data_IF_252072465818
#
_entry.id   IF_252072465818
#
_cell.length_a   1.000
_cell.length_b   1.000
_cell.length_c   1.000
_cell.angle_alpha   90.00
_cell.angle_beta   90.00
_cell.angle_gamma   90.00
#
_symmetry.space_group_name_H-M   'P 1'
#
loop_
_entity.id
_entity.type
_entity.pdbx_description
1 polymer ?
#
# COMPACT_ATOMS: atom_id res chain seq x y z
N UNK A 1 4.39 -14.61 1.87
CA UNK A 1 3.99 -14.74 3.01
C UNK A 1 4.20 -15.46 4.03
N UNK A 2 5.00 -15.30 5.09
CA UNK A 2 5.34 -15.63 6.02
C UNK A 2 4.64 -16.92 7.16
N UNK A 3 5.61 -18.21 7.31
CA UNK A 3 4.89 -19.15 7.84
C UNK A 3 3.66 -19.10 9.02
N UNK A 4 3.89 -18.10 10.25
CA UNK A 4 3.51 -17.49 11.26
C UNK A 4 2.27 -16.86 10.62
N UNK A 5 2.14 -16.23 9.55
CA UNK A 5 1.05 -15.07 9.00
C UNK A 5 -0.20 -16.18 8.88
N UNK A 6 0.43 -16.87 7.74
CA UNK A 6 -0.52 -18.41 7.55
C UNK A 6 -1.30 -18.59 8.38
N UNK A 7 -1.08 -19.45 9.45
CA UNK A 7 -0.46 -19.66 10.56
C UNK A 7 -2.06 -18.87 11.13
N UNK A 8 -1.72 -17.78 11.67
CA UNK A 8 -2.35 -16.66 12.17
C UNK A 8 -3.83 -16.40 11.16
N UNK A 9 -3.42 -16.26 9.79
CA UNK A 9 -4.90 -16.27 8.82
C UNK A 9 -5.76 -17.33 9.00
N UNK A 10 -5.46 -18.73 9.44
CA UNK A 10 -6.05 -19.48 9.46
C UNK A 10 -7.03 -20.11 10.73
N UNK A 11 -6.29 -19.67 11.81
CA UNK A 11 -7.15 -19.80 12.72
C UNK A 11 -8.23 -17.86 13.36
N UNK A 12 -7.80 -17.11 12.80
CA UNK A 12 -8.66 -16.28 12.35
C UNK A 12 -10.04 -16.52 11.54
N UNK A 13 -9.83 -17.47 10.14
CA UNK A 13 -10.76 -17.64 9.57
C UNK A 13 -11.62 -18.87 10.29
N UNK A 14 -10.77 -19.91 10.96
CA UNK A 14 -11.76 -20.89 11.81
C UNK A 14 -12.47 -20.29 13.17
N UNK A 15 -11.70 -19.05 13.68
CA UNK A 15 -12.69 -18.24 14.56
C UNK A 15 -13.56 -17.53 14.22
N UNK A 16 -13.74 -16.88 12.82
CA UNK A 16 -15.00 -16.53 12.06
C UNK A 16 -15.65 -17.53 11.73
N UNK A 17 -15.83 -18.62 11.18
CA UNK A 17 -16.44 -19.65 11.30
C UNK A 17 -17.07 -20.18 12.63
N UNK A 18 -16.82 -20.34 13.40
CA UNK A 18 -17.64 -20.83 14.80
C UNK A 18 -18.30 -19.78 14.99
N UNK A 19 -18.12 -18.33 14.97
CA UNK A 19 -18.68 -17.18 15.33
C UNK A 19 -19.77 -17.37 13.75
N UNK A 20 -20.17 -18.28 12.99
CA UNK A 20 -21.04 -17.88 12.04
C UNK A 20 -20.88 -16.66 10.70
N UNK A 21 -19.96 -16.28 10.39
CA UNK A 21 -19.46 -15.08 9.94
C UNK A 21 -19.50 -15.85 8.56
N UNK A 22 -19.48 -14.30 7.27
CA UNK A 22 -19.39 -14.53 6.30
C UNK A 22 -17.41 -14.93 6.25
N UNK A 23 -16.70 -15.87 5.61
CA UNK A 23 -16.16 -16.22 5.23
C UNK A 23 -15.31 -16.52 3.69
N UNK A 24 -16.06 -16.94 3.23
CA UNK A 24 -15.44 -17.00 1.35
C UNK A 24 -15.94 -15.72 1.00
N UNK A 25 -14.47 -14.78 0.37
CA UNK A 25 -13.95 -13.51 0.00
C UNK A 25 -13.78 -14.36 -1.24
N UNK A 26 -13.23 -12.93 -1.70
CA UNK A 26 -12.15 -12.99 -3.55
C UNK A 26 -10.65 -13.63 -2.89
N UNK A 27 -10.28 -13.92 -1.93
CA UNK A 27 -9.35 -14.84 -1.68
C UNK A 27 -9.01 -15.88 -1.04
N UNK A 28 -9.91 -16.08 -0.44
CA UNK A 28 -10.43 -17.33 0.34
C UNK A 28 -10.91 -18.18 0.19
N UNK A 29 -10.72 -19.65 -0.24
CA UNK A 29 -11.41 -20.78 -0.40
C UNK A 29 -11.89 -22.04 0.41
N UNK A 30 -13.00 -22.57 0.76
CA UNK A 30 -12.90 -23.66 1.86
C UNK A 30 -13.66 -24.86 1.47
N UNK A 31 -12.38 -25.63 1.73
CA UNK A 31 -13.25 -26.93 1.29
C UNK A 31 -12.88 -28.25 1.89
N UNK A 32 -14.14 -28.88 2.29
CA UNK A 32 -14.01 -30.19 3.15
C UNK A 32 -13.00 -31.41 2.78
N UNK A 33 -12.97 -31.63 1.53
CA UNK A 33 -11.99 -33.10 1.15
C UNK A 33 -10.92 -32.33 0.12
N UNK A 34 -10.05 -32.83 -0.10
CA UNK A 34 -8.92 -32.58 -0.82
C UNK A 34 -9.96 -32.80 -2.33
N UNK A 35 -9.56 -31.91 -3.49
CA UNK A 35 -10.10 -32.19 -5.12
C UNK A 35 -9.53 -33.00 -5.53
N UNK A 36 -10.49 -34.21 -5.85
CA UNK A 36 -10.01 -35.21 -6.89
C UNK A 36 -10.14 -35.15 -8.06
N UNK A 37 -11.06 -34.30 -8.78
CA UNK A 37 -10.57 -34.05 -10.21
C UNK A 37 -9.48 -32.50 -10.22
N UNK A 38 -8.43 -33.41 -10.32
CA UNK A 38 -7.45 -32.61 -10.59
C UNK A 38 -7.63 -31.17 -11.98
N UNK A 39 -8.52 -31.27 -13.00
CA UNK A 39 -8.67 -30.42 -14.06
C UNK A 39 -9.54 -29.43 -13.28
N UNK A 40 -10.61 -29.69 -12.72
CA UNK A 40 -11.40 -29.41 -11.86
C UNK A 40 -10.90 -28.25 -11.10
N UNK A 41 -9.98 -28.78 -10.09
CA UNK A 41 -9.02 -27.84 -9.47
C UNK A 41 -8.23 -27.09 -9.84
N UNK A 42 -7.31 -27.40 -10.76
CA UNK A 42 -6.69 -26.14 -11.91
C UNK A 42 -7.38 -25.14 -12.62
N UNK A 43 -8.70 -25.73 -12.86
CA UNK A 43 -9.64 -24.65 -13.67
C UNK A 43 -9.83 -23.55 -12.76
N UNK A 44 -10.12 -24.07 -11.51
CA UNK A 44 -10.60 -23.13 -9.86
C UNK A 44 -9.58 -22.14 -9.50
N UNK A 45 -8.34 -22.89 -9.42
CA UNK A 45 -7.03 -22.65 -9.17
C UNK A 45 -6.43 -21.22 -9.86
N UNK A 46 -6.66 -21.41 -11.29
CA UNK A 46 -6.24 -20.30 -12.14
C UNK A 46 -7.48 -19.52 -12.16
N UNK A 47 -8.56 -19.95 -12.17
CA UNK A 47 -9.55 -19.09 -12.13
C UNK A 47 -9.72 -17.83 -10.85
N UNK A 48 -9.34 -18.36 -9.64
CA UNK A 48 -8.99 -17.39 -8.45
C UNK A 48 -7.67 -16.85 -8.35
N UNK A 49 -6.93 -17.03 -9.19
CA UNK A 49 -5.55 -16.64 -9.38
C UNK A 49 -5.28 -15.24 -10.05
N UNK A 50 -6.17 -15.62 -11.51
CA UNK A 50 -6.25 -14.80 -12.19
C UNK A 50 -7.55 -13.08 -11.41
N UNK A 51 -8.55 -13.76 -11.27
CA UNK A 51 -9.23 -13.07 -10.86
C UNK A 51 -8.47 -11.99 -9.29
N UNK A 52 -7.97 -12.65 -8.43
CA UNK A 52 -6.53 -12.02 -7.95
C UNK A 52 -6.00 -10.70 -7.80
N UNK A 53 -5.39 -10.84 -9.41
CA UNK A 53 -4.57 -9.72 -9.94
C UNK A 53 -3.37 -9.79 -9.06
N UNK A 54 -2.28 -10.83 -8.62
CA UNK A 54 -1.63 -10.28 -7.63
C UNK A 54 -1.64 -10.44 -6.36
N UNK A 55 -2.68 -10.40 -5.84
CA UNK A 55 -3.04 -10.68 -4.32
C UNK A 55 -2.89 -12.35 -4.40
N UNK A 56 -2.48 -13.04 -2.94
CA UNK A 56 -2.35 -14.44 -2.84
C UNK A 56 -3.42 -14.62 -2.14
N UNK A 57 -3.81 -15.92 -3.10
CA UNK A 57 -5.11 -16.86 -2.44
C UNK A 57 -5.20 -17.73 -1.70
N UNK A 58 -5.79 -17.97 -1.26
CA UNK A 58 -5.71 -19.14 0.06
C UNK A 58 -6.60 -20.29 0.16
N UNK A 59 -6.22 -21.64 -0.28
CA UNK A 59 -7.53 -22.75 0.23
C UNK A 59 -7.24 -23.38 1.24
N UNK A 60 -8.28 -23.23 1.94
CA UNK A 60 -8.30 -24.50 3.28
C UNK A 60 -8.78 -25.68 2.85
N UNK A 61 -8.24 -26.82 3.35
CA UNK A 61 -8.67 -28.22 3.12
C UNK A 61 -8.58 -28.73 4.72
N UNK A 62 -10.11 -29.08 4.71
CA UNK A 62 -10.44 -30.09 6.17
C UNK A 62 -11.95 -28.49 6.65
N UNK A 63 -12.15 -27.96 6.20
CA UNK A 63 -13.11 -26.83 6.26
C UNK A 63 -13.78 -27.53 5.65
N UNK A 64 -15.44 -27.42 6.29
CA UNK A 64 -16.61 -27.44 5.64
C UNK A 64 -17.26 -25.80 6.05
N UNK A 65 -17.87 -24.57 5.36
CA UNK A 65 -18.76 -23.88 5.44
C UNK A 65 -19.40 -24.07 6.13
N UNK A 66 -20.32 -25.33 6.46
CA UNK A 66 -21.62 -25.54 7.29
C UNK A 66 -21.13 -26.37 8.57
N UNK A 67 -20.14 -27.36 8.51
CA UNK A 67 -20.25 -28.15 9.63
C UNK A 67 -18.78 -27.56 10.20
N UNK A 68 -18.10 -26.82 10.17
CA UNK A 68 -16.98 -26.11 10.98
C UNK A 68 -15.70 -26.92 10.42
N UNK A 69 -15.17 -27.16 11.33
CA UNK A 69 -13.46 -27.63 10.68
C UNK A 69 -14.09 -29.44 10.65
N UNK A 70 -13.81 -29.85 9.52
CA UNK A 70 -14.03 -31.31 9.52
C UNK A 70 -12.41 -32.18 9.70
N UNK A 71 -11.44 -31.30 9.63
CA UNK A 71 -10.18 -31.89 9.13
C UNK A 71 -9.58 -32.73 7.65
N UNK A 72 -8.87 -32.58 7.33
CA UNK A 72 -8.01 -32.79 5.85
C UNK A 72 -7.39 -34.27 6.43
N UNK A 73 -7.68 -35.10 5.11
CA UNK A 73 -7.33 -36.36 4.79
C UNK A 73 -5.65 -36.32 4.35
N UNK A 74 -5.09 -37.37 5.00
CA UNK A 74 -3.43 -37.90 4.54
C UNK A 74 -3.71 -37.77 2.86
N UNK A 75 -2.89 -36.93 2.10
CA UNK A 75 -2.98 -36.81 1.23
C UNK A 75 -1.36 -36.22 0.41
N UNK A 76 -0.88 -36.75 -0.46
CA UNK A 76 0.62 -36.59 -0.93
C UNK A 76 0.62 -35.15 -1.64
N UNK A 77 0.79 -33.93 -1.05
CA UNK A 77 0.91 -32.97 -1.86
C UNK A 77 1.69 -33.24 -2.81
N UNK A 78 2.98 -32.85 -3.10
CA UNK A 78 4.23 -33.33 -4.34
C UNK A 78 3.09 -34.15 -5.49
N UNK A 79 2.43 -34.98 -5.34
CA UNK A 79 1.74 -36.21 -6.37
C UNK A 79 0.25 -35.18 -6.81
N UNK A 80 -0.11 -34.83 -5.70
CA UNK A 80 -1.22 -34.16 -5.84
C UNK A 80 -1.03 -33.06 -6.44
N UNK A 81 -0.21 -31.62 -6.49
CA UNK A 81 -0.01 -30.56 -7.31
C UNK A 81 0.88 -30.99 -8.68
N UNK A 82 1.40 -31.46 -8.19
CA UNK A 82 2.26 -32.38 -9.70
C UNK A 82 0.91 -32.72 -10.82
N UNK A 83 -0.42 -33.56 -10.39
CA UNK A 83 -1.60 -33.73 -11.29
C UNK A 83 -2.12 -32.33 -11.78
N UNK A 84 -2.18 -31.76 -10.84
CA UNK A 84 -2.94 -30.29 -10.79
C UNK A 84 -2.03 -29.98 -11.69
N UNK A 85 -1.01 -28.82 -11.61
CA UNK A 85 0.09 -28.17 -12.36
C UNK A 85 0.32 -28.55 -14.04
N UNK A 86 0.12 -30.04 -14.35
CA UNK A 86 0.02 -30.98 -15.37
C UNK A 86 -0.74 -30.03 -16.54
N UNK A 87 -2.08 -29.72 -15.51
CA UNK A 87 -3.35 -28.93 -16.19
C UNK A 87 -2.71 -27.31 -16.65
N UNK A 88 -1.99 -26.81 -16.26
CA UNK A 88 -1.81 -25.29 -16.91
C UNK A 88 -0.56 -25.40 -17.97
N UNK A 89 -0.59 -24.43 -18.91
CA UNK A 89 0.05 -24.01 -20.09
C UNK A 89 1.39 -24.13 -19.98
N UNK A 90 2.31 -24.68 -20.40
CA UNK A 90 3.73 -24.42 -20.27
C UNK A 90 4.21 -24.64 -18.75
N UNK A 91 3.49 -25.54 -18.38
CA UNK A 91 3.02 -26.28 -16.49
C UNK A 91 3.61 -24.76 -15.48
N UNK A 92 2.89 -23.60 -15.93
CA UNK A 92 3.10 -22.38 -15.29
C UNK A 92 2.36 -22.53 -14.24
N UNK A 93 1.69 -23.25 -13.58
CA UNK A 93 0.98 -22.73 -12.69
C UNK A 93 1.44 -21.81 -11.15
N UNK A 94 0.57 -21.89 -10.25
CA UNK A 94 1.04 -20.36 -9.10
C UNK A 94 1.84 -20.76 -8.53
N UNK A 95 2.73 -20.62 -8.16
CA UNK A 95 3.83 -20.96 -6.92
C UNK A 95 2.61 -21.63 -5.41
N UNK A 96 3.16 -22.52 -5.15
CA UNK A 96 2.54 -22.89 -3.64
C UNK A 96 3.03 -22.78 -3.10
N UNK A 97 2.67 -22.63 -1.44
CA UNK A 97 2.99 -22.48 0.07
C UNK A 97 2.02 -23.72 0.65
N UNK A 98 2.59 -24.90 1.60
CA UNK A 98 1.72 -25.40 1.91
C UNK A 98 1.94 -24.96 3.86
N UNK A 99 1.31 -25.11 4.61
CA UNK A 99 1.04 -25.32 5.87
C UNK A 99 -0.06 -26.50 6.20
N UNK A 100 0.14 -27.45 7.17
CA UNK A 100 -0.52 -27.71 7.93
C UNK A 100 -0.63 -27.39 9.22
N UNK A 101 -1.83 -26.84 9.94
CA UNK A 101 -2.60 -26.19 10.98
C UNK A 101 -2.94 -27.22 12.08
N UNK A 102 -2.90 -27.82 12.89
CA UNK A 102 -3.19 -28.49 14.12
C UNK A 102 -4.35 -27.16 14.79
N UNK A 103 -5.40 -27.98 14.88
CA UNK A 103 -6.61 -27.57 15.35
C UNK A 103 -7.60 -28.44 15.93
N UNK A 104 -7.85 -28.51 17.52
CA UNK A 104 -8.45 -29.63 18.42
C UNK A 104 -8.43 -30.94 18.14
N UNK A 105 -7.25 -31.57 17.89
CA UNK A 105 -7.43 -32.87 17.69
C UNK A 105 -7.30 -33.04 15.74
N UNK A 106 -7.19 -32.21 15.11
CA UNK A 106 -7.75 -32.61 13.85
C UNK A 106 -6.87 -31.63 12.77
N UNK A 107 -6.27 -31.71 11.75
CA UNK A 107 -5.10 -30.80 10.34
C UNK A 107 -6.29 -30.13 10.02
N UNK A 108 -5.94 -29.19 9.59
CA UNK A 108 -6.10 -28.45 8.68
C UNK A 108 -5.39 -27.89 7.77
N UNK A 109 -4.98 -28.08 6.30
CA UNK A 109 -3.83 -27.81 5.67
C UNK A 109 -4.73 -26.58 4.56
N UNK A 110 -3.56 -25.46 5.01
CA UNK A 110 -3.43 -24.64 4.34
C UNK A 110 -2.44 -24.36 2.74
N UNK A 111 -3.36 -23.88 1.99
CA UNK A 111 -2.41 -23.95 0.44
C UNK A 111 -2.89 -22.62 0.41
N UNK A 112 -1.23 -21.98 -0.34
CA UNK A 112 -1.39 -20.37 -0.27
C UNK A 112 -0.71 -19.99 -1.99
N UNK A 113 -1.40 -19.73 -3.10
CA UNK A 113 -0.73 -19.58 -4.62
C UNK A 113 -0.57 -18.33 -4.31
N UNK A 114 0.52 -18.05 -4.95
CA UNK A 114 1.21 -17.04 -5.37
C UNK A 114 0.40 -16.22 -6.92
N UNK A 115 0.16 -15.34 -7.18
CA UNK A 115 -0.81 -15.03 -8.18
C UNK A 115 -0.30 -14.23 -9.21
N UNK A 116 1.16 -13.30 -8.95
CA UNK A 116 1.68 -12.28 -9.28
C UNK A 116 1.61 -12.50 -11.03
N UNK A 117 2.33 -14.07 -11.18
CA UNK A 117 2.49 -14.18 -12.59
C UNK A 117 1.56 -15.02 -13.44
N UNK A 118 0.02 -14.02 -13.07
CA UNK A 118 -1.02 -14.02 -14.13
C UNK A 118 -0.57 -13.38 -15.16
N UNK A 119 -1.13 -13.86 -16.25
CA UNK A 119 -2.66 -14.80 -16.50
C UNK A 119 -2.17 -16.28 -16.52
N UNK A 120 -2.77 -17.32 -15.41
CA UNK A 120 -2.90 -18.44 -15.27
C UNK A 120 -3.57 -19.35 -16.55
N UNK A 121 -2.55 -19.64 -17.50
CA UNK A 121 -3.57 -20.89 -19.06
C UNK A 121 -3.91 -21.78 -18.22
N UNK A 122 -5.37 -22.70 -18.92
CA UNK A 122 -5.47 -24.28 -18.53
C UNK A 122 -5.25 -25.13 -19.82
N UNK A 123 -4.77 -25.78 -19.97
CA UNK A 123 -5.39 -27.00 -21.16
C UNK A 123 -6.28 -27.66 -20.80
N UNK A 124 -6.95 -27.54 -21.99
CA UNK A 124 -8.50 -28.35 -22.04
C UNK A 124 -8.37 -29.63 -22.31
N UNK A 125 -8.42 -30.71 -21.66
CA UNK A 125 -8.81 -32.21 -21.81
C UNK A 125 -9.41 -32.05 -22.83
N UNK A 126 -8.94 -33.71 -23.34
CA UNK A 126 -9.81 -33.92 -24.74
C UNK A 126 -10.27 -33.07 -26.03
N UNK A 127 -9.72 -32.35 -25.87
CA UNK A 127 -9.88 -31.20 -26.53
C UNK A 127 -9.88 -31.88 -28.22
N UNK A 128 -10.73 -32.54 -29.32
CA UNK A 128 -10.56 -32.75 -30.32
C UNK A 128 -11.39 -31.47 -31.57
N UNK A 129 -11.06 -30.17 -30.32
CA UNK A 129 -11.75 -29.21 -31.21
C UNK A 129 -10.75 -27.72 -31.48
N UNK A 130 -11.38 -26.48 -31.90
CA UNK A 130 -10.40 -25.53 -32.21
C UNK A 130 -10.14 -24.94 -30.63
N UNK A 131 -10.54 -25.25 -29.70
CA UNK A 131 -10.39 -24.32 -28.26
C UNK A 131 -9.62 -25.39 -27.35
N UNK A 132 -8.09 -25.39 -27.36
CA UNK A 132 -7.40 -26.09 -26.55
C UNK A 132 -7.30 -25.22 -25.12
N UNK A 133 -6.79 -24.21 -25.07
CA UNK A 133 -6.56 -23.43 -23.69
C UNK A 133 -8.18 -22.78 -24.07
N UNK A 134 -7.51 -22.15 -21.92
CA UNK A 134 -8.81 -21.62 -21.66
C UNK A 134 -7.96 -20.52 -20.18
N UNK A 135 -8.24 -18.93 -20.44
CA UNK A 135 -8.00 -18.34 -19.55
C UNK A 135 -9.25 -18.56 -18.13
N UNK A 136 -9.41 -19.31 -17.58
CA UNK A 136 -10.86 -19.05 -16.47
C UNK A 136 -10.41 -18.06 -15.73
N UNK A 137 -11.40 -17.69 -15.07
CA UNK A 137 -11.91 -16.25 -14.69
C UNK A 137 -13.06 -16.42 -13.39
N UNK A 138 -13.00 -16.08 -11.61
CA UNK A 138 -13.82 -16.45 -11.02
C UNK A 138 -14.50 -14.88 -11.00
N UNK A 139 -15.82 -15.32 -11.10
CA UNK A 139 -16.72 -14.51 -10.33
C UNK A 139 -17.85 -14.65 -9.56
N UNK A 140 -18.17 -13.92 -8.17
CA UNK A 140 -18.26 -14.67 -6.84
C UNK A 140 -17.80 -15.81 -6.71
N UNK A 141 -19.07 -17.07 -6.59
CA UNK A 141 -18.85 -18.47 -6.26
C UNK A 141 -18.57 -19.04 -7.83
N UNK A 142 -18.61 -18.61 -9.00
CA UNK A 142 -18.80 -19.28 -10.57
C UNK A 142 -17.53 -19.23 -11.25
N UNK A 143 -16.72 -20.12 -11.80
CA UNK A 143 -16.15 -20.03 -12.60
C UNK A 143 -16.31 -20.19 -14.04
N UNK A 144 -16.05 -19.32 -15.22
CA UNK A 144 -16.08 -18.92 -16.17
C UNK A 144 -14.63 -18.57 -17.07
N UNK A 145 -14.94 -18.42 -18.25
CA UNK A 145 -13.65 -18.33 -19.23
C UNK A 145 -13.65 -16.38 -19.32
N UNK A 146 -12.63 -15.95 -19.19
CA UNK A 146 -12.51 -14.39 -18.99
C UNK A 146 -12.89 -13.92 -20.20
N UNK A 147 -13.46 -12.42 -20.45
CA UNK A 147 -14.07 -11.90 -20.84
C UNK A 147 -12.83 -11.10 -21.60
N UNK A 148 -12.94 -9.85 -22.59
CA UNK A 148 -12.06 -9.49 -23.29
C UNK A 148 -11.98 -8.29 -21.67
N UNK A 149 -13.26 -7.55 -21.23
CA UNK A 149 -12.80 -7.21 -19.71
C UNK A 149 -11.93 -7.49 -18.90
N UNK A 150 -11.82 -8.48 -18.69
CA UNK A 150 -11.13 -9.45 -17.87
C UNK A 150 -9.55 -9.29 -18.39
N UNK A 151 -9.42 -9.75 -19.15
CA UNK A 151 -8.08 -10.01 -20.13
C UNK A 151 -7.39 -8.22 -19.97
N UNK A 152 -8.06 -7.43 -20.18
CA UNK A 152 -7.64 -6.13 -19.69
C UNK A 152 -7.26 -5.88 -18.11
N UNK A 153 -7.97 -5.97 -17.43
CA UNK A 153 -7.64 -5.84 -16.13
C UNK A 153 -6.42 -6.87 -15.63
N UNK A 154 -6.12 -7.81 -16.36
CA UNK A 154 -5.21 -8.95 -16.16
C UNK A 154 -3.70 -7.81 -16.66
N UNK A 155 -3.94 -7.48 -18.28
CA UNK A 155 -2.60 -6.09 -18.66
C UNK A 155 -2.50 -4.72 -18.14
N UNK A 156 -3.22 -4.35 -17.56
CA UNK A 156 -3.19 -3.30 -16.56
C UNK A 156 -3.15 -3.16 -15.23
N UNK A 157 -1.15 -2.02 -15.12
CA UNK A 157 -0.69 -2.96 -13.97
C UNK A 157 -1.56 -2.83 -12.77
N UNK A 158 -1.35 -3.52 -12.16
CA UNK A 158 -2.33 -3.79 -10.74
C UNK A 158 -0.61 -2.93 -9.33
N UNK A 159 -1.27 -0.82 -9.92
CA UNK A 159 -0.08 0.13 -9.00
C UNK A 159 -0.88 -0.14 -7.05
N UNK A 160 0.47 -0.93 -6.59
CA UNK A 160 -0.07 -0.95 -5.43
C UNK A 160 0.58 0.60 -4.98
N UNK A 161 -0.43 0.70 -4.41
CA UNK A 161 -0.67 2.46 -3.83
C UNK A 161 0.79 2.52 -2.44
N UNK A 162 1.79 2.90 -2.49
CA UNK A 162 2.87 3.03 -1.60
C UNK A 162 1.99 4.18 -0.38
N UNK A 163 2.42 3.99 0.97
CA UNK A 163 1.94 4.22 2.28
C UNK A 163 2.85 5.08 2.48
N UNK A 164 2.15 6.40 3.07
CA UNK A 164 3.14 7.56 4.36
C UNK A 164 2.62 7.59 4.94
N UNK A 165 3.82 7.70 5.98
CA UNK A 165 3.60 8.18 7.87
C UNK A 165 4.07 9.19 8.18
N UNK A 166 2.87 9.97 8.48
CA UNK A 166 4.01 11.51 8.83
C UNK A 166 4.41 11.13 10.67
N UNK A 167 6.03 10.96 10.68
CA UNK A 167 6.61 10.93 11.99
C UNK A 167 6.96 11.75 13.12
N UNK A 168 6.97 13.35 12.18
CA UNK A 168 7.03 14.87 12.79
C UNK A 168 6.95 16.07 12.06
N UNK A 169 6.53 16.76 12.38
CA UNK A 169 6.39 17.98 11.68
C UNK A 169 6.25 19.80 12.10
N UNK A 170 6.80 20.77 11.44
CA UNK A 170 6.35 21.92 12.15
C UNK A 170 5.56 23.13 10.80
N UNK A 171 5.05 23.89 11.17
CA UNK A 171 5.02 24.92 10.29
C UNK A 171 5.18 26.10 11.26
N UNK A 172 6.07 27.11 10.11
CA UNK A 172 7.36 28.25 10.82
C UNK A 172 6.41 29.42 10.35
N UNK A 173 5.86 30.79 10.88
CA UNK A 173 5.59 31.61 10.12
C UNK A 173 6.92 32.66 11.11
N UNK A 174 7.63 33.42 9.76
CA UNK A 174 8.48 34.59 10.08
C UNK A 174 8.11 35.78 9.58
N UNK A 175 8.96 36.84 9.78
CA UNK A 175 8.94 38.23 8.87
C UNK A 175 10.51 37.58 7.53
N UNK A 176 9.61 38.02 6.59
CA UNK A 176 10.39 37.82 5.17
C UNK A 176 11.94 38.73 5.32
N UNK A 177 13.08 38.31 4.73
CA UNK A 177 14.07 39.00 4.44
C UNK A 177 14.12 39.94 3.41
N UNK A 178 14.13 40.93 3.82
CA UNK A 178 14.31 41.98 2.32
C UNK A 178 15.03 41.91 1.51
N UNK A 179 15.04 41.78 0.08
CA UNK A 179 15.87 41.39 -0.97
C UNK A 179 16.40 39.96 -1.38
N UNK A 180 15.46 38.97 -0.79
CA UNK A 180 15.40 37.72 -1.76
C UNK A 180 14.53 37.58 -2.80
N UNK A 181 14.17 37.23 -3.63
CA UNK A 181 13.53 36.94 -4.79
C UNK A 181 12.33 37.07 -4.93
N UNK A 182 11.63 36.83 -3.44
CA UNK A 182 10.23 36.21 -3.51
C UNK A 182 9.46 37.53 -3.02
N UNK A 183 7.90 37.99 -3.20
CA UNK A 183 7.03 38.85 -2.44
C UNK A 183 6.36 38.55 -1.65
N UNK A 184 7.12 39.37 -0.84
CA UNK A 184 5.81 38.72 0.57
C UNK A 184 6.69 39.62 1.66
N UNK A 185 5.90 40.03 2.69
CA UNK A 185 6.48 40.38 4.17
C UNK A 185 6.43 39.72 5.18
N UNK A 186 5.62 38.48 4.82
CA UNK A 186 5.79 37.31 5.60
C UNK A 186 5.90 35.97 5.00
N UNK A 187 6.89 34.86 5.90
CA UNK A 187 7.27 33.50 5.09
C UNK A 187 6.49 32.42 6.28
N UNK A 188 5.72 31.84 5.98
CA UNK A 188 5.49 30.41 6.30
C UNK A 188 6.32 29.28 5.55
N UNK A 189 6.91 28.59 6.36
CA UNK A 189 7.48 27.34 6.27
C UNK A 189 7.25 25.67 7.11
N UNK A 190 6.36 24.81 6.04
CA UNK A 190 6.26 23.70 6.01
C UNK A 190 7.90 23.19 6.24
N UNK A 191 7.89 22.27 7.35
CA UNK A 191 8.74 21.28 7.46
C UNK A 191 8.26 19.79 7.96
N UNK A 192 8.17 18.62 7.37
CA UNK A 192 7.58 17.36 7.87
C UNK A 192 8.60 16.35 7.61
N UNK A 193 8.39 15.50 8.43
CA UNK A 193 9.24 14.61 8.45
C UNK A 193 8.50 13.05 8.09
N UNK A 194 8.71 12.80 7.17
CA UNK A 194 7.79 11.64 6.12
C UNK A 194 8.44 9.96 6.36
N UNK A 195 7.63 9.27 6.61
CA UNK A 195 8.45 7.62 6.08
C UNK A 195 7.49 7.25 4.84
N UNK A 196 8.34 7.11 4.10
CA UNK A 196 7.38 6.05 2.44
C UNK A 196 7.62 5.12 2.83
N UNK A 197 6.29 4.30 1.80
CA UNK A 197 6.64 2.45 1.86
C UNK A 197 6.09 2.38 0.47
N UNK A 198 6.88 1.54 -0.47
CA UNK A 198 6.51 0.99 -1.49
C UNK A 198 6.52 -0.44 -1.16
N UNK A 199 5.50 -0.86 -2.20
CA UNK A 199 4.84 -1.91 -2.05
C UNK A 199 5.43 -2.85 -4.00
N UNK A 200 5.70 -2.00 -4.44
CA UNK A 200 6.29 -2.42 -5.92
C UNK A 200 8.25 -2.41 -5.46
N UNK A 201 8.56 -3.41 -6.49
CA UNK A 201 9.66 -3.54 -6.95
C UNK A 201 10.11 -2.38 -7.87
N UNK A 202 9.60 -1.49 -8.00
CA UNK A 202 9.82 -0.48 -9.00
C UNK A 202 10.47 1.08 -8.25
N UNK A 203 11.42 1.39 -8.79
CA UNK A 203 11.66 3.39 -7.84
C UNK A 203 10.51 3.81 -7.98
N UNK A 204 9.69 4.37 -6.91
CA UNK A 204 8.90 5.29 -7.26
C UNK A 204 9.01 6.91 -7.27
N UNK A 205 8.83 7.14 -8.41
CA UNK A 205 9.23 8.89 -8.63
C UNK A 205 7.89 9.78 -8.27
N UNK A 206 8.02 10.65 -7.08
CA UNK A 206 7.28 11.45 -6.95
C UNK A 206 7.86 13.18 -7.95
N UNK A 207 7.20 13.46 -8.95
CA UNK A 207 7.74 14.84 -9.24
C UNK A 207 6.88 16.21 -8.67
N UNK A 208 7.69 17.04 -7.91
CA UNK A 208 7.38 17.98 -7.26
C UNK A 208 6.36 18.89 -8.21
N UNK A 209 6.24 19.19 -9.17
CA UNK A 209 5.29 20.02 -10.24
C UNK A 209 4.02 19.33 -10.06
N UNK A 210 3.86 17.75 -9.86
CA UNK A 210 2.46 17.36 -10.00
C UNK A 210 1.80 17.16 -7.92
N UNK A 211 2.42 17.78 -7.53
CA UNK A 211 2.40 17.31 -5.91
C UNK A 211 1.41 19.02 -5.62
N UNK A 212 0.47 19.07 -4.58
CA UNK A 212 -0.33 20.17 -4.53
C UNK A 212 -0.38 19.83 -2.46
N UNK A 213 0.28 21.36 -1.87
CA UNK A 213 0.08 20.73 -0.66
C UNK A 213 -1.21 22.28 -0.41
N UNK A 214 -2.22 22.18 0.42
CA UNK A 214 -2.98 23.04 0.70
C UNK A 214 -2.90 23.38 2.44
N UNK A 215 -2.87 25.09 3.04
CA UNK A 215 -3.31 24.80 4.48
C UNK A 215 -4.57 25.35 5.35
N UNK A 216 -5.15 25.11 5.90
CA UNK A 216 -6.03 25.88 6.01
C UNK A 216 -5.74 26.50 7.34
N UNK A 217 -5.49 27.90 7.82
CA UNK A 217 -5.55 27.95 9.63
C UNK A 217 -7.28 28.38 10.31
N UNK A 218 -6.80 27.84 11.47
CA UNK A 218 -8.48 27.81 12.41
C UNK A 218 -9.05 29.10 12.26
N UNK A 219 -10.54 28.88 11.75
CA UNK A 219 -11.21 30.22 11.64
C UNK A 219 -11.58 30.64 10.24
N UNK A 220 -10.85 30.39 9.53
CA UNK A 220 -10.15 30.70 7.96
C UNK A 220 -10.53 29.82 7.11
N UNK A 221 -12.03 30.13 5.72
CA UNK A 221 -12.65 29.12 5.04
C UNK A 221 -12.02 29.17 4.20
N UNK A 222 -10.94 29.81 3.43
CA UNK A 222 -10.33 29.65 2.69
C UNK A 222 -9.05 28.62 2.49
N UNK A 223 -8.93 27.55 1.65
CA UNK A 223 -7.21 27.14 1.58
C UNK A 223 -6.39 27.68 1.44
N UNK A 224 -5.24 27.82 1.30
CA UNK A 224 -4.03 28.47 0.99
C UNK A 224 -2.72 27.35 0.09
N UNK A 225 -2.46 27.82 -1.04
CA UNK A 225 -1.46 26.54 -1.62
C UNK A 225 0.11 27.16 -0.92
N UNK A 226 0.81 25.99 -0.73
CA UNK A 226 1.95 26.39 -0.52
C UNK A 226 2.68 25.80 -1.90
N UNK A 227 3.47 26.67 -2.05
CA UNK A 227 4.63 26.56 -3.05
C UNK A 227 5.90 26.10 -2.92
N UNK A 228 7.05 25.94 -3.73
CA UNK A 228 8.49 25.26 -3.82
C UNK A 228 8.24 23.94 -2.86
N UNK A 229 7.25 23.19 -3.21
CA UNK A 229 7.80 21.69 -2.81
C UNK A 229 8.54 20.64 -3.07
N UNK A 230 9.18 20.44 -2.10
CA UNK A 230 10.60 19.87 -1.84
C UNK A 230 10.41 18.54 -1.21
N UNK A 231 10.89 17.56 -1.78
CA UNK A 231 11.12 16.43 -0.80
C UNK A 231 12.50 15.89 -1.09
N UNK A 232 13.08 16.05 -0.16
CA UNK A 232 14.62 15.39 -0.06
C UNK A 232 14.63 14.36 1.23
N UNK A 233 16.13 12.98 0.54
CA UNK A 233 16.32 12.36 1.84
C UNK A 233 17.19 13.01 2.87
N UNK A 234 17.11 12.75 4.13
CA UNK A 234 17.22 13.19 5.32
C UNK A 234 19.13 12.95 5.12
N UNK A 235 19.77 14.26 5.26
CA UNK A 235 20.84 15.23 4.51
C UNK A 235 21.78 15.26 6.47
N UNK A 236 23.50 14.84 6.13
CA UNK A 236 24.07 15.35 7.71
C UNK A 236 25.32 16.20 6.93
N UNK A 237 25.99 17.30 7.49
CA UNK A 237 26.72 17.76 6.75
C UNK A 237 28.27 17.41 7.34
N UNK A 238 28.88 16.99 6.71
CA UNK A 238 30.40 16.64 7.13
C UNK A 238 31.24 17.97 7.61
N UNK A 239 31.73 17.71 8.60
CA UNK A 239 32.76 19.33 8.96
C UNK A 239 34.24 19.34 8.26
N UNK A 240 34.43 18.62 7.53
CA UNK A 240 35.50 18.20 6.99
C UNK A 240 35.27 18.91 5.37
N UNK A 241 34.66 18.66 5.31
CA UNK A 241 33.89 19.36 3.48
C UNK A 241 32.77 19.72 3.29
N UNK A 242 32.40 20.44 3.06
CA UNK A 242 31.01 20.87 2.78
C UNK A 242 30.42 20.37 1.73
N UNK A 243 30.38 18.91 1.66
CA UNK A 243 29.41 18.23 0.91
C UNK A 243 28.48 17.27 1.55
N UNK A 244 27.34 18.07 1.47
CA UNK A 244 25.52 17.16 2.32
C UNK A 244 25.89 15.70 1.80
N UNK A 245 25.88 14.98 2.72
CA UNK A 245 26.02 13.26 2.46
C UNK A 245 24.22 12.66 2.92
N UNK A 246 23.46 12.71 1.78
CA UNK A 246 22.51 11.19 2.04
C UNK A 246 22.68 11.22 3.06
N UNK A 247 21.91 10.56 4.40
CA UNK A 247 21.83 9.58 5.51
C UNK A 247 21.00 8.37 4.60
N UNK A 248 20.17 8.26 3.58
CA UNK A 248 19.43 7.16 2.92
C UNK A 248 20.26 6.53 2.01
N UNK A 249 19.77 5.27 1.84
CA UNK A 249 20.14 4.34 0.65
C UNK A 249 19.21 3.79 -0.28
N UNK A 250 18.24 4.46 0.18
CA UNK A 250 16.77 4.12 -0.67
C UNK A 250 16.07 5.00 -0.92
N UNK A 251 16.66 6.48 -0.41
CA UNK A 251 15.87 7.41 -1.02
C UNK A 251 17.05 8.61 -2.34
N UNK A 252 16.69 8.89 -3.06
CA UNK A 252 17.07 9.79 -3.36
C UNK A 252 16.76 11.04 -4.06
N UNK A 253 17.16 12.67 -4.18
CA UNK A 253 16.54 13.33 -5.04
C UNK A 253 17.17 14.15 -5.97
N UNK A 254 16.53 14.98 -6.65
CA UNK A 254 17.07 16.00 -7.79
C UNK A 254 16.50 16.99 -7.05
N UNK A 255 16.41 18.14 -7.74
CA UNK A 255 16.02 19.53 -7.97
C UNK A 255 14.32 19.35 -8.05
N UNK A 256 14.16 18.52 -8.86
CA UNK A 256 12.39 18.26 -9.52
C UNK A 256 11.46 17.04 -9.04
N UNK A 257 12.53 15.86 -8.18
CA UNK A 257 11.92 14.85 -8.23
C UNK A 257 12.51 13.96 -6.94
N UNK A 258 12.08 13.13 -6.45
CA UNK A 258 12.27 12.51 -5.56
C UNK A 258 11.86 10.84 -5.91
N UNK A 259 12.89 10.09 -5.73
CA UNK A 259 13.15 8.45 -6.19
C UNK A 259 13.38 7.80 -5.08
N UNK A 260 12.67 6.84 -5.07
CA UNK A 260 12.21 5.83 -2.95
C UNK A 260 12.46 4.80 -3.96
N UNK A 261 13.34 3.63 -3.93
CA UNK A 261 13.27 2.31 -4.34
C UNK A 261 12.67 1.01 -3.24
N UNK A 262 12.35 1.53 -1.98
CA UNK A 262 12.07 0.44 -1.34
C UNK A 262 11.16 1.12 -0.44
N UNK A 263 12.05 1.37 1.04
CA UNK A 263 11.42 2.20 2.37
C UNK A 263 11.83 3.28 2.28
N UNK A 264 12.08 4.58 2.80
CA UNK A 264 12.77 5.40 3.25
C UNK A 264 12.03 6.70 4.11
N UNK A 265 12.85 7.26 4.92
CA UNK A 265 12.17 8.66 5.70
C UNK A 265 12.67 9.64 4.73
N UNK A 266 12.13 10.88 4.36
CA UNK A 266 12.42 12.08 3.70
C UNK A 266 11.52 13.21 4.41
N UNK A 267 12.22 14.21 4.01
CA UNK A 267 11.61 15.45 4.74
C UNK A 267 10.86 16.58 3.14
N UNK A 268 9.74 16.56 3.43
CA UNK A 268 8.55 17.49 2.85
C UNK A 268 8.82 18.57 3.48
N UNK A 269 9.27 19.77 2.14
CA UNK A 269 9.17 20.93 2.46
C UNK A 269 8.66 21.84 1.53
N UNK A 270 7.82 22.88 2.01
CA UNK A 270 7.24 24.11 1.19
C UNK A 270 7.15 25.45 1.64
N UNK A 271 6.98 26.22 1.41
CA UNK A 271 6.88 27.63 1.39
C UNK A 271 5.51 28.58 0.95
N UNK A 272 4.99 29.59 1.61
CA UNK A 272 4.16 30.19 1.15
C UNK A 272 4.42 31.78 1.41
N UNK A 273 4.31 33.21 0.95
CA UNK A 273 4.67 34.00 1.09
C UNK A 273 3.23 35.03 1.17
N UNK A 274 2.73 35.76 2.16
CA UNK A 274 2.03 36.59 2.29
C UNK A 274 2.64 38.32 2.51
N UNK A 275 1.67 39.11 2.14
CA UNK A 275 1.89 40.52 3.02
C UNK A 275 0.70 40.81 3.97
N UNK A 276 -0.13 40.18 3.77
CA UNK A 276 -1.01 40.72 4.98
C UNK A 276 -0.55 39.70 6.38
N UNK A 277 -0.82 40.85 7.26
CA UNK A 277 -0.25 40.83 8.43
C UNK A 277 -1.10 39.61 9.43
N UNK A 278 -0.21 38.30 9.67
CA UNK A 278 -1.21 37.43 10.42
C UNK A 278 -2.01 38.44 11.57
N UNK A 279 -3.39 37.34 11.58
CA UNK A 279 -4.00 37.58 12.61
C UNK A 279 -3.39 37.84 14.33
N UNK A 280 -3.64 39.02 14.62
CA UNK A 280 -3.48 38.85 16.36
C UNK A 280 -4.62 38.70 16.90
N UNK A 281 -5.03 37.07 17.91
CA UNK A 281 -3.79 36.39 18.17
C UNK A 281 -3.71 35.48 16.84
N UNK A 282 -2.59 35.14 16.72
CA UNK A 282 -2.14 33.94 16.28
C UNK A 282 -3.23 32.29 15.92
N UNK A 283 -3.20 31.65 15.15
CA UNK A 283 -4.02 30.78 14.76
C UNK A 283 -4.09 29.71 15.82
N UNK A 284 -4.89 29.43 16.67
CA UNK A 284 -4.22 27.97 17.28
C UNK A 284 -4.07 26.60 16.54
N UNK A 285 -4.82 26.45 15.57
CA UNK A 285 -4.26 25.86 14.68
C UNK A 285 -4.42 25.65 13.32
N UNK A 286 -3.48 24.68 12.91
CA UNK A 286 -3.51 24.92 10.89
C UNK A 286 -3.87 23.19 10.60
N UNK A 287 -4.77 23.30 9.86
CA UNK A 287 -5.30 21.71 9.34
C UNK A 287 -4.06 21.87 7.45
N UNK A 288 -3.52 20.70 7.23
CA UNK A 288 -2.60 20.56 6.10
C UNK A 288 -3.08 19.56 5.72
N UNK A 289 -3.43 19.83 4.20
CA UNK A 289 -3.68 18.89 3.10
C UNK A 289 -2.97 18.45 1.99
N UNK A 290 -2.17 17.35 1.84
CA UNK A 290 -1.74 17.32 1.01
C UNK A 290 -1.84 16.06 -0.23
N UNK A 291 -1.66 16.28 -1.80
CA UNK A 291 -1.47 15.24 -2.59
C UNK A 291 -0.29 14.88 -3.52
N UNK A 292 0.28 14.09 -3.38
CA UNK A 292 1.69 13.66 -3.96
C UNK A 292 1.66 12.55 -4.46
N UNK A 293 2.07 13.24 -6.14
CA UNK A 293 1.07 12.26 -7.30
C UNK A 293 2.59 11.74 -7.21
N UNK A 294 3.04 10.27 -7.92
CA UNK A 294 3.78 9.51 -8.39
C UNK A 294 3.64 9.92 -10.39
N UNK A 295 4.87 9.51 -10.77
CA UNK A 295 5.00 9.75 -11.63
C UNK A 295 4.21 8.52 -12.92
N UNK A 296 3.86 7.15 -11.97
CA UNK A 296 3.31 5.75 -12.37
C UNK A 296 1.91 5.65 -12.24
N UNK A 297 1.68 6.28 -10.96
CA UNK A 297 0.20 6.43 -10.49
C UNK A 297 -0.50 7.71 -10.35
N UNK A 298 -1.81 7.61 -11.53
CA UNK A 298 -2.70 8.49 -11.82
C UNK A 298 -3.57 9.27 -9.83
N UNK A 299 -3.44 8.45 -8.80
CA UNK A 299 -4.01 8.51 -7.70
C UNK A 299 -3.38 8.42 -6.78
N UNK A 300 -3.20 10.03 -6.48
CA UNK A 300 -1.85 10.38 -5.32
C UNK A 300 -1.96 9.87 -3.90
N UNK A 301 -0.92 10.04 -3.66
CA UNK A 301 -0.79 9.46 -1.53
C UNK A 301 -1.39 10.82 -1.17
N UNK A 302 -1.78 10.59 -0.24
CA UNK A 302 -3.15 11.50 0.06
C UNK A 302 -1.89 11.81 1.53
N UNK A 303 -2.17 13.49 2.01
CA UNK A 303 -1.38 13.73 3.51
C UNK A 303 -2.41 14.60 4.07
N UNK A 304 -2.49 13.91 5.51
CA UNK A 304 -3.08 15.01 6.46
C UNK A 304 -2.86 15.28 7.41
N UNK A 305 -2.64 16.59 7.99
CA UNK A 305 -2.03 16.43 9.31
C UNK A 305 -2.77 18.37 10.09
N UNK A 306 -2.50 18.04 11.60
CA UNK A 306 -3.02 19.45 12.20
C UNK A 306 -1.77 19.47 13.11
N UNK A 307 -1.65 20.51 12.92
CA UNK A 307 -0.55 21.74 13.47
C UNK A 307 -1.14 22.50 14.61
N UNK A 308 -0.66 22.28 16.29
CA UNK A 308 -1.11 23.18 17.42
C UNK A 308 0.04 24.30 17.46
N UNK A 309 -0.43 25.51 17.64
CA UNK A 309 0.31 26.59 18.34
C UNK A 309 1.28 26.47 19.65
N UNK A 310 2.09 26.17 19.23
CA UNK A 310 3.00 25.93 20.35
C UNK A 310 3.22 27.63 21.06
N UNK A 311 2.85 27.59 22.66
CA UNK A 311 3.00 28.19 23.79
C UNK A 311 4.72 28.89 23.86
N UNK A 312 5.31 29.84 23.36
CA UNK A 312 6.74 30.36 23.98
C UNK A 312 6.63 30.99 25.27
N UNK A 313 7.19 30.20 26.26
CA UNK A 313 7.43 31.17 27.41
C UNK A 313 8.83 32.23 27.78
N UNK A 314 9.19 32.28 26.91
CA UNK A 314 10.35 33.31 26.96
C UNK A 314 10.56 33.38 25.08
N UNK A 315 11.16 35.06 24.86
CA UNK A 315 11.99 35.52 24.14
C UNK A 315 10.90 35.80 22.53
N UNK A 316 10.34 37.54 22.60
CA UNK A 316 9.94 38.15 21.89
C UNK A 316 11.47 37.68 20.84
N UNK A 317 11.80 36.71 19.75
CA UNK A 317 12.29 36.73 18.41
C UNK A 317 11.78 37.97 17.23
N UNK A 318 12.26 38.96 17.34
CA UNK A 318 11.69 39.81 16.25
C UNK A 318 11.53 39.61 15.09
N UNK A 319 12.07 38.41 14.38
CA UNK A 319 12.03 37.39 13.59
C UNK A 319 10.87 36.11 13.38
N UNK A 320 10.47 35.80 14.13
CA UNK A 320 10.01 34.10 14.60
C UNK A 320 8.69 34.84 15.01
N UNK A 321 7.68 34.64 13.96
CA UNK A 321 6.42 34.80 15.04
C UNK A 321 5.39 34.25 15.32
N UNK A 322 5.61 32.90 15.06
CA UNK A 322 4.68 31.55 14.96
C UNK A 322 5.44 30.60 14.90
N UNK A 323 5.28 29.12 15.86
CA UNK A 323 5.55 27.84 15.06
C UNK A 323 4.42 27.11 15.87
N UNK A 324 3.61 26.41 14.70
CA UNK A 324 3.23 25.50 15.11
C UNK A 324 3.53 24.12 14.69
N UNK A 325 3.18 22.62 16.00
CA UNK A 325 3.78 21.49 15.55
C UNK A 325 2.82 20.35 15.22
N UNK A 326 3.28 19.58 14.71
CA UNK A 326 2.41 18.33 14.29
C UNK A 326 1.60 17.75 15.35
N UNK A 327 0.61 17.65 15.94
CA UNK A 327 0.04 16.62 17.28
C UNK A 327 -0.71 15.34 16.25
N UNK A 328 0.07 14.40 16.53
CA UNK A 328 -0.14 12.87 16.59
C UNK A 328 -1.82 12.62 17.31
N UNK A 329 -2.84 13.23 16.54
CA UNK A 329 -3.92 11.74 17.40
C UNK A 329 -3.71 10.13 17.56
N UNK A 330 -4.18 9.95 18.71
CA UNK A 330 -3.57 8.37 19.07
C UNK A 330 -5.22 7.72 18.86
N UNK A 331 -5.93 7.46 17.85
CA UNK A 331 -7.02 6.98 17.23
C UNK A 331 -7.20 6.45 15.79
N UNK A 332 -6.33 6.91 15.09
CA UNK A 332 -6.40 5.82 13.96
C UNK A 332 -5.53 5.30 14.26
N UNK A 333 -5.40 3.42 13.84
CA UNK A 333 -5.14 2.47 14.05
C UNK A 333 -4.70 2.19 12.35
N UNK A 334 -3.59 1.62 12.05
CA UNK A 334 -2.92 1.73 11.25
C UNK A 334 -3.48 0.24 10.34
#
# INVERSE_FOLDING_TARGET
MKKQEIEFKVLDIIERLDKGQPIEDDTVELKAEWPRDHFRAARRIAAHANAARGEPIMWLIGIDEKKGVVGADFEELSIWFAKVRSRFDQLLAPNLISLSVPYNGKTVVALVFETERSPFVIRIPDSTGIITHEVPWREANSTRSARRSDLIKLLYPTQKKPSLEIIDGKIELQRAIAGMSQTGSYQWNLSMKVYVVTYSSDTLVIPFHRCEILFRPQGRPDEKKFENIRIAPPTSYSTRGLKEKSQSLTVNSTEHEVLIDTAGMTYLTAEYFTDEKPGSPLFGEIEVKGWLRSHYSAEPVNLEAIFELQRRDNEESDRMLGEWRFVRHDGEAY
#
